data_IF_857089174461
#
_entry.id   IF_857089174461
#
_cell.length_a   1.000
_cell.length_b   1.000
_cell.length_c   1.000
_cell.angle_alpha   90.00
_cell.angle_beta   90.00
_cell.angle_gamma   90.00
#
_symmetry.space_group_name_H-M   'P 1'
#
loop_
_entity.id
_entity.type
_entity.pdbx_description
1 polymer ?
#
# COMPACT_ATOMS: atom_id res chain seq x y z
N UNK A 1 10.10 9.55 -17.26
CA UNK A 1 9.56 8.20 -16.70
C UNK A 1 8.80 7.22 -17.69
N UNK A 2 10.18 6.45 -18.85
CA UNK A 2 10.28 6.03 -19.81
C UNK A 2 9.13 5.33 -20.47
N UNK A 3 8.07 4.56 -19.44
CA UNK A 3 6.86 3.73 -19.94
C UNK A 3 5.92 4.40 -20.20
N UNK A 4 5.94 5.64 -19.55
CA UNK A 4 4.86 6.40 -19.38
C UNK A 4 4.80 7.46 -21.22
N UNK A 5 6.13 8.00 -21.06
CA UNK A 5 6.53 8.41 -22.15
C UNK A 5 6.45 8.07 -23.55
N UNK A 6 6.90 6.43 -23.71
CA UNK A 6 6.38 5.88 -24.81
C UNK A 6 5.06 5.49 -25.13
N UNK A 7 4.35 5.27 -24.34
CA UNK A 7 2.74 5.04 -24.30
C UNK A 7 2.51 6.26 -24.78
N UNK A 8 2.77 7.57 -24.36
CA UNK A 8 2.33 9.00 -24.89
C UNK A 8 2.74 8.75 -26.08
N UNK A 9 3.67 8.56 -26.63
CA UNK A 9 4.58 8.91 -27.85
C UNK A 9 3.34 7.92 -28.87
N UNK A 10 3.26 6.66 -28.50
CA UNK A 10 2.32 5.63 -29.16
C UNK A 10 0.80 6.17 -29.35
N UNK A 11 0.54 6.87 -28.40
CA UNK A 11 -1.09 7.37 -28.27
C UNK A 11 -1.44 6.07 -27.51
N UNK A 12 -1.38 5.16 -27.26
CA UNK A 12 -1.60 4.04 -26.04
C UNK A 12 -1.51 4.29 -24.78
N UNK A 13 -2.11 3.13 -23.98
CA UNK A 13 -2.43 3.17 -22.87
C UNK A 13 -1.01 2.61 -22.34
N UNK A 14 -0.40 2.71 -21.32
CA UNK A 14 0.98 2.00 -20.80
C UNK A 14 0.59 0.50 -20.35
N UNK A 15 1.39 -0.31 -20.43
CA UNK A 15 1.02 -1.74 -20.20
C UNK A 15 0.98 -1.72 -18.73
N UNK A 16 0.34 -2.95 -19.09
CA UNK A 16 -0.51 -3.56 -17.41
C UNK A 16 0.47 -4.56 -16.84
N UNK A 17 0.30 -3.84 -15.52
CA UNK A 17 1.63 -4.31 -14.11
C UNK A 17 0.98 -5.81 -14.30
N UNK A 18 2.32 -6.96 -14.62
CA UNK A 18 2.18 -7.88 -14.32
C UNK A 18 1.86 -8.54 -12.94
N UNK A 19 2.12 -7.52 -11.79
CA UNK A 19 2.52 -7.79 -10.10
C UNK A 19 2.07 -7.01 -9.42
N UNK A 20 1.41 -7.13 -8.07
CA UNK A 20 1.81 -6.33 -6.97
C UNK A 20 2.18 -6.84 -5.86
N UNK A 21 3.25 -6.21 -5.25
CA UNK A 21 4.31 -6.02 -4.67
C UNK A 21 4.10 -5.22 -2.98
N UNK A 22 4.01 -6.50 -1.99
CA UNK A 22 4.31 -5.25 -0.42
C UNK A 22 5.70 -5.65 0.07
N UNK A 23 6.13 -4.67 0.57
CA UNK A 23 7.40 -4.46 0.29
C UNK A 23 8.76 -5.25 -0.11
N UNK A 24 8.34 -5.14 -1.85
CA UNK A 24 8.99 -5.34 -2.65
C UNK A 24 8.77 -7.24 -2.94
N UNK A 25 8.07 -8.05 -2.03
CA UNK A 25 7.93 -9.67 -2.46
C UNK A 25 6.00 -9.29 -2.60
N UNK A 26 6.13 -10.81 -3.92
CA UNK A 26 4.80 -10.80 -4.51
C UNK A 26 4.18 -11.56 -3.36
N UNK A 27 2.99 -11.23 -3.30
CA UNK A 27 1.88 -12.47 -2.77
C UNK A 27 1.62 -13.82 -2.92
N UNK A 28 1.24 -14.10 -1.94
CA UNK A 28 0.92 -16.11 -2.78
C UNK A 28 -0.22 -16.60 -3.80
N UNK A 29 -0.90 -15.22 -4.39
CA UNK A 29 -1.98 -15.58 -5.20
C UNK A 29 -1.12 -15.67 -6.81
N UNK A 30 0.38 -15.38 -6.82
CA UNK A 30 1.02 -15.19 -7.90
C UNK A 30 1.60 -16.53 -8.34
N UNK A 31 1.62 -17.09 -9.87
CA UNK A 31 2.77 -18.18 -9.92
C UNK A 31 4.11 -17.84 -9.39
N UNK A 32 4.64 -19.22 -8.77
CA UNK A 32 6.18 -19.21 -8.11
C UNK A 32 6.38 -18.39 -7.21
N UNK A 33 5.61 -17.42 -6.48
CA UNK A 33 5.82 -16.66 -5.33
C UNK A 33 5.71 -16.88 -4.01
N UNK A 34 4.91 -17.63 -3.72
CA UNK A 34 4.65 -18.58 -2.17
C UNK A 34 5.85 -19.20 -1.36
N UNK A 35 6.88 -19.00 -2.16
CA UNK A 35 7.81 -18.78 -0.42
C UNK A 35 8.24 -17.30 -0.24
N UNK A 36 7.78 -16.47 -0.94
CA UNK A 36 8.88 -15.10 -0.62
C UNK A 36 7.41 -14.29 0.02
N UNK A 37 6.52 -14.42 0.47
CA UNK A 37 5.46 -13.38 0.51
C UNK A 37 5.59 -12.71 2.09
N UNK A 38 5.76 -11.15 2.32
CA UNK A 38 5.89 -10.77 3.34
C UNK A 38 4.85 -11.34 4.70
N UNK A 39 5.76 -11.19 5.04
CA UNK A 39 5.36 -11.76 6.52
C UNK A 39 5.39 -10.61 7.73
N UNK A 40 4.51 -10.60 8.90
CA UNK A 40 4.73 -9.92 9.55
C UNK A 40 4.52 -10.69 10.84
N UNK A 41 5.08 -11.39 11.47
CA UNK A 41 5.23 -11.62 13.26
C UNK A 41 3.86 -11.03 14.70
N UNK A 42 3.02 -11.26 14.55
CA UNK A 42 2.04 -10.26 15.64
C UNK A 42 1.86 -11.02 17.14
N UNK A 43 1.88 -10.58 18.00
CA UNK A 43 1.64 -11.16 18.89
C UNK A 43 0.14 -11.06 19.74
N UNK A 44 -0.37 -11.81 19.97
CA UNK A 44 -2.13 -11.33 21.09
C UNK A 44 -2.11 -10.00 21.79
N UNK A 45 -3.13 -9.47 21.76
CA UNK A 45 -3.54 -8.36 22.40
C UNK A 45 -2.37 -7.13 22.50
N UNK A 46 -1.14 -7.38 21.34
CA UNK A 46 -0.37 -6.26 21.14
C UNK A 46 -1.21 -5.07 20.04
N UNK A 47 -1.35 -4.20 20.10
CA UNK A 47 -0.70 -3.21 19.12
C UNK A 47 0.39 -2.72 18.19
N UNK A 48 0.37 -2.76 16.95
CA UNK A 48 1.37 -2.49 15.95
C UNK A 48 1.14 -1.17 15.15
N UNK A 49 2.18 -0.31 14.88
CA UNK A 49 2.07 1.00 14.22
C UNK A 49 2.80 0.54 12.53
N UNK A 50 1.80 0.13 11.80
CA UNK A 50 2.16 -0.01 10.26
C UNK A 50 2.13 1.62 9.41
N UNK A 51 3.34 1.54 8.69
CA UNK A 51 3.31 3.23 8.21
C UNK A 51 3.34 2.30 6.62
N UNK A 52 2.01 2.13 6.32
CA UNK A 52 1.97 1.89 4.82
C UNK A 52 1.61 3.57 3.69
N UNK A 53 2.76 3.35 2.72
CA UNK A 53 3.01 3.89 1.72
C UNK A 53 2.73 3.22 0.32
N UNK A 54 1.98 3.90 -0.54
CA UNK A 54 1.74 3.39 -1.71
C UNK A 54 2.99 4.32 -2.63
N UNK A 55 4.01 3.45 -3.27
CA UNK A 55 4.84 3.36 -4.43
C UNK A 55 4.86 2.83 -5.42
N UNK A 56 3.17 2.95 -5.78
CA UNK A 56 2.85 2.12 -7.29
C UNK A 56 2.38 3.84 -8.28
N UNK A 57 2.69 3.57 -9.46
CA UNK A 57 2.64 4.60 -10.18
C UNK A 57 1.54 5.39 -10.21
N UNK A 58 0.29 4.59 -10.90
CA UNK A 58 -0.92 5.15 -11.65
C UNK A 58 -1.86 4.50 -10.75
N UNK A 59 -1.65 3.75 -10.03
CA UNK A 59 -2.82 2.80 -9.51
C UNK A 59 -3.40 3.25 -7.85
N UNK A 60 -4.82 3.26 -7.69
CA UNK A 60 -5.02 3.86 -6.52
C UNK A 60 -5.33 2.39 -5.80
N UNK A 61 -5.09 1.99 -4.46
CA UNK A 61 -4.74 0.83 -3.65
C UNK A 61 -6.18 0.74 -2.49
N UNK A 62 -6.45 -0.07 -2.54
CA UNK A 62 -7.09 -0.77 -1.28
C UNK A 62 -6.47 -1.71 0.06
N UNK A 63 -6.24 -1.09 1.03
CA UNK A 63 -5.53 -2.02 2.14
C UNK A 63 -6.24 -2.15 3.23
N UNK A 64 -6.61 -3.61 3.40
CA UNK A 64 -6.85 -4.15 5.25
C UNK A 64 -6.35 -5.29 5.29
N UNK A 65 -6.28 -5.68 6.61
CA UNK A 65 -5.75 -6.74 7.30
C UNK A 65 -6.87 -7.77 7.68
N UNK A 66 -7.04 -9.06 7.39
CA UNK A 66 -7.83 -9.70 7.48
C UNK A 66 -8.12 -10.46 9.13
N UNK A 67 -9.95 -9.88 9.53
CA UNK A 67 -9.94 -10.16 11.04
C UNK A 67 -9.03 -9.09 12.02
N UNK A 68 -8.84 -8.25 11.33
CA UNK A 68 -8.28 -7.00 12.15
C UNK A 68 -8.97 -5.46 12.02
N UNK A 69 -9.14 -4.80 13.19
CA UNK A 69 -9.27 -3.47 12.87
C UNK A 69 -7.84 -2.25 12.48
N UNK A 70 -8.43 -1.77 11.86
CA UNK A 70 -7.04 -0.29 11.36
C UNK A 70 -7.64 0.71 12.36
N UNK A 71 -6.75 1.68 12.69
CA UNK A 71 -6.91 2.88 13.38
C UNK A 71 -5.89 3.79 12.80
N UNK A 72 -6.79 4.64 11.85
CA UNK A 72 -5.74 5.38 11.17
C UNK A 72 -5.77 6.95 12.64
N UNK A 73 -4.03 7.10 12.44
CA UNK A 73 -3.53 7.94 13.21
C UNK A 73 -2.88 9.09 12.94
N UNK A 74 -2.47 8.86 11.40
CA UNK A 74 -1.84 9.96 10.84
C UNK A 74 -1.67 9.97 9.85
N UNK A 75 -1.66 10.66 8.40
CA UNK A 75 -1.06 11.36 7.65
C UNK A 75 -0.35 12.50 6.74
N UNK A 76 0.58 12.09 5.96
CA UNK A 76 1.50 12.96 4.97
C UNK A 76 2.24 13.54 6.39
N UNK A 77 2.94 12.53 7.22
CA UNK A 77 3.62 13.21 8.55
C UNK A 77 2.80 13.78 9.55
N UNK A 78 1.55 14.13 9.58
CA UNK A 78 0.69 15.11 10.38
C UNK A 78 -0.26 13.52 11.17
N UNK A 79 0.12 14.07 12.70
CA UNK A 79 -1.63 13.59 13.26
C UNK A 79 -2.51 13.78 13.25
N UNK A 80 -3.39 13.50 12.77
CA UNK A 80 -5.26 13.55 13.11
C UNK A 80 -5.74 12.39 14.00
N UNK A 81 -6.92 12.85 14.31
CA UNK A 81 -8.04 12.38 15.29
C UNK A 81 -8.08 10.93 14.54
N UNK A 82 -7.86 9.80 15.76
CA UNK A 82 -7.95 8.39 15.22
C UNK A 82 -9.42 8.40 14.91
N UNK A 83 -9.39 7.33 13.59
CA UNK A 83 -10.48 7.22 12.69
C UNK A 83 -10.17 5.82 12.77
N UNK A 84 -11.23 4.76 13.24
CA UNK A 84 -11.66 3.24 13.24
C UNK A 84 -12.00 2.68 11.56
N UNK A 85 -11.77 1.93 10.96
CA UNK A 85 -12.05 1.29 9.74
C UNK A 85 -11.89 -0.14 9.59
N UNK A 86 -12.40 -0.74 8.44
CA UNK A 86 -11.45 -1.94 8.35
C UNK A 86 -10.59 -1.93 6.82
N UNK A 87 -10.86 -1.01 6.30
CA UNK A 87 -9.92 -0.79 5.15
C UNK A 87 -9.78 0.92 5.08
N UNK A 88 -8.65 1.11 4.23
CA UNK A 88 -8.21 2.38 4.17
C UNK A 88 -7.96 1.89 2.02
N UNK A 89 -8.04 3.46 1.54
CA UNK A 89 -7.89 3.67 0.27
C UNK A 89 -6.63 4.38 -0.10
N UNK A 90 -5.47 4.24 -0.16
CA UNK A 90 -4.28 5.32 -0.78
C UNK A 90 -4.27 5.07 -2.04
N UNK A 91 -4.01 6.53 -2.47
CA UNK A 91 -4.21 7.15 -3.83
C UNK A 91 -2.41 7.10 -4.22
N UNK A 92 -1.85 7.10 -5.24
CA UNK A 92 -0.55 7.63 -5.70
C UNK A 92 -0.60 8.80 -5.72
N UNK A 93 0.48 9.69 -4.99
CA UNK A 93 0.23 11.42 -5.41
C UNK A 93 0.74 11.64 -6.86
N UNK A 94 -0.28 12.51 -7.55
CA UNK A 94 -0.58 12.91 -8.88
C UNK A 94 0.38 14.37 -8.73
N UNK A 95 0.98 14.36 -7.68
CA UNK A 95 1.53 15.93 -7.66
C UNK A 95 2.94 15.80 -7.44
N UNK A 96 4.15 16.25 -8.13
CA UNK A 96 5.53 16.15 -8.12
C UNK A 96 6.14 15.24 -7.03
N UNK A 97 7.12 14.77 -7.73
CA UNK A 97 8.11 13.79 -6.93
C UNK A 97 8.41 14.51 -5.47
N UNK A 98 8.39 13.86 -4.68
CA UNK A 98 8.93 13.82 -3.52
C UNK A 98 8.17 13.17 -2.18
N UNK A 99 7.18 12.99 -2.45
CA UNK A 99 6.20 12.78 -0.86
C UNK A 99 5.75 11.85 -1.39
N UNK A 100 5.53 10.38 -1.12
CA UNK A 100 4.83 8.80 -1.35
C UNK A 100 3.70 9.38 0.11
N UNK A 101 2.61 9.48 -0.47
CA UNK A 101 1.50 9.20 0.81
C UNK A 101 2.14 8.64 1.69
N UNK A 102 2.07 8.66 2.96
CA UNK A 102 2.60 8.26 3.92
C UNK A 102 1.13 8.05 5.08
N UNK A 103 0.74 6.75 5.68
CA UNK A 103 -0.64 6.46 6.44
C UNK A 103 0.32 6.14 7.12
N UNK A 104 0.03 6.25 8.96
CA UNK A 104 0.20 5.71 10.09
C UNK A 104 -0.85 5.35 10.59
N UNK A 105 -1.05 3.91 10.36
CA UNK A 105 -2.07 2.54 11.03
C UNK A 105 -1.80 2.20 12.42
N UNK A 106 -2.83 1.93 13.32
CA UNK A 106 -2.71 1.11 14.37
C UNK A 106 -2.99 0.26 14.28
N UNK A 107 -2.55 -1.05 14.07
CA UNK A 107 -3.27 -2.20 14.02
C UNK A 107 -3.49 -3.10 15.64
N UNK A 108 -4.67 -3.26 15.97
CA UNK A 108 -4.83 -4.11 17.07
C UNK A 108 -4.65 -5.81 16.70
N UNK A 109 -4.39 -6.38 17.10
CA UNK A 109 -4.52 -8.11 17.22
C UNK A 109 -5.41 -8.82 18.05
N UNK A 110 -6.27 -9.19 17.33
CA UNK A 110 -7.35 -10.00 18.36
C UNK A 110 -7.25 -11.95 17.88
#
# INVERSE_FOLDING_TARGET
>A
MEIIETALENSGEPNKLDAFTINGQLGDLYNCSKQGMFKLVVNYGKTYLLRIINSIMNEEMFFMVAKHSLTIVGTNGAYIKPIKTSYIMITPDRQWMSLSQQIRLLVTTI
#
